data_IF_734076852204
#
_entry.id   IF_734076852204
#
_cell.length_a   1.000
_cell.length_b   1.000
_cell.length_c   1.000
_cell.angle_alpha   90.00
_cell.angle_beta   90.00
_cell.angle_gamma   90.00
#
_symmetry.space_group_name_H-M   'P 1'
#
loop_
_entity.id
_entity.type
_entity.pdbx_description
1 polymer ?
#
# COMPACT_ATOMS: atom_id res chain seq x y z
N UNK A 1 -12.64 -42.18 41.60
CA UNK A 1 -13.10 -40.37 41.02
C UNK A 1 -12.38 -40.36 40.21
N UNK A 2 -12.60 -39.90 38.79
CA UNK A 2 -11.80 -39.92 37.86
C UNK A 2 -12.63 -38.94 37.17
N UNK A 3 -11.30 -37.08 37.43
CA UNK A 3 -12.27 -36.38 36.63
C UNK A 3 -11.90 -36.66 35.46
N UNK A 4 -12.32 -36.65 34.50
CA UNK A 4 -12.25 -36.10 33.16
C UNK A 4 -12.49 -34.67 32.68
N UNK A 5 -10.92 -34.53 32.55
CA UNK A 5 -10.85 -33.03 31.63
C UNK A 5 -11.19 -33.01 30.59
N UNK A 6 -12.07 -32.51 30.32
CA UNK A 6 -12.96 -31.84 28.76
C UNK A 6 -11.81 -31.26 28.50
N UNK A 7 -11.57 -31.65 26.96
CA UNK A 7 -10.04 -30.84 26.37
C UNK A 7 -10.56 -29.13 25.78
N UNK A 8 -9.95 -27.95 26.16
CA UNK A 8 -10.92 -26.34 25.84
C UNK A 8 -9.90 -26.67 24.11
N UNK A 9 -11.40 -26.40 24.05
CA UNK A 9 -11.69 -26.31 22.56
C UNK A 9 -11.06 -24.65 22.29
N UNK A 10 -9.68 -24.82 21.89
CA UNK A 10 -9.42 -23.70 21.39
C UNK A 10 -10.31 -23.16 20.29
N UNK A 11 -10.70 -22.40 20.08
CA UNK A 11 -11.33 -21.26 19.07
C UNK A 11 -9.82 -21.10 17.86
N UNK A 12 -10.41 -21.37 16.58
CA UNK A 12 -9.31 -20.97 15.77
C UNK A 12 -8.87 -19.42 15.71
N UNK A 13 -7.50 -18.74 16.30
CA UNK A 13 -7.51 -17.86 16.13
C UNK A 13 -7.22 -17.01 14.59
N UNK A 14 -8.26 -16.28 14.48
CA UNK A 14 -8.54 -15.50 13.10
C UNK A 14 -7.56 -15.72 12.86
N UNK A 15 -7.53 -15.97 11.18
CA UNK A 15 -6.59 -16.18 10.58
C UNK A 15 -6.07 -14.51 10.41
N UNK A 16 -4.86 -13.92 10.43
CA UNK A 16 -4.28 -12.97 9.80
C UNK A 16 -4.15 -12.68 8.35
N UNK A 17 -4.55 -12.50 7.56
CA UNK A 17 -4.96 -12.72 6.08
C UNK A 17 -4.43 -11.70 5.63
N UNK A 18 -3.91 -10.35 6.04
CA UNK A 18 -2.85 -9.10 5.40
C UNK A 18 -1.55 -9.74 5.89
N UNK A 19 -1.02 -10.08 6.71
CA UNK A 19 0.31 -10.94 7.36
C UNK A 19 0.65 -11.81 6.27
N UNK A 20 -0.28 -12.87 5.92
CA UNK A 20 0.13 -13.72 5.28
C UNK A 20 0.43 -13.31 3.80
N UNK A 21 -0.63 -12.51 3.26
CA UNK A 21 -0.40 -11.79 2.12
C UNK A 21 1.15 -11.05 2.23
N UNK A 22 0.88 -10.31 2.85
CA UNK A 22 2.47 -9.79 3.08
C UNK A 22 4.24 -10.42 2.91
N UNK A 23 3.29 -11.64 4.04
CA UNK A 23 4.67 -12.65 3.85
C UNK A 23 4.92 -13.08 2.63
N UNK A 24 3.92 -13.59 1.75
CA UNK A 24 3.72 -14.20 0.78
C UNK A 24 5.17 -14.06 -0.39
N UNK A 25 4.88 -14.87 -1.55
CA UNK A 25 5.85 -14.74 -2.96
C UNK A 25 4.95 -13.71 -3.68
N UNK A 26 3.78 -12.94 -3.59
CA UNK A 26 2.73 -12.45 -4.47
C UNK A 26 3.65 -10.66 -3.81
N UNK A 27 3.85 -10.56 -2.56
CA UNK A 27 4.97 -9.41 -2.17
C UNK A 27 6.23 -9.09 -2.47
N UNK A 28 6.86 -10.51 -2.62
CA UNK A 28 8.42 -10.51 -3.42
C UNK A 28 8.12 -9.90 -4.70
N UNK A 29 7.39 -10.61 -5.60
CA UNK A 29 7.35 -10.06 -6.49
C UNK A 29 6.77 -8.32 -6.87
N UNK A 30 5.95 -7.89 -6.30
CA UNK A 30 5.42 -6.52 -5.73
C UNK A 30 6.76 -5.95 -5.45
N UNK A 31 7.34 -6.25 -4.68
CA UNK A 31 8.85 -5.50 -4.49
C UNK A 31 9.45 -5.48 -5.69
N UNK A 32 9.91 -6.25 -6.18
CA UNK A 32 10.73 -6.53 -7.41
C UNK A 32 10.33 -5.37 -8.50
N UNK A 33 8.86 -5.55 -8.55
CA UNK A 33 8.27 -4.88 -9.67
C UNK A 33 8.58 -3.53 -9.44
N UNK A 34 8.15 -2.90 -7.95
CA UNK A 34 8.31 -1.03 -7.48
C UNK A 34 10.03 -1.23 -7.68
N UNK A 35 10.61 -2.13 -7.23
CA UNK A 35 12.21 -1.24 -7.56
C UNK A 35 12.65 -0.81 -9.04
N UNK A 36 12.55 -2.12 -10.16
CA UNK A 36 12.74 -2.09 -11.20
C UNK A 36 12.36 -0.36 -11.53
N UNK A 37 10.69 -0.64 -11.22
CA UNK A 37 9.74 0.65 -11.81
C UNK A 37 10.58 2.29 -11.36
N UNK A 38 11.15 2.06 -10.01
CA UNK A 38 12.27 3.24 -9.61
C UNK A 38 13.38 3.74 -10.61
N UNK A 39 13.88 2.22 -10.89
CA UNK A 39 14.84 2.07 -11.68
C UNK A 39 14.82 2.63 -13.51
N UNK A 40 13.73 1.87 -13.46
CA UNK A 40 13.29 2.10 -15.05
C UNK A 40 13.40 4.11 -15.17
N UNK A 41 12.01 4.22 -13.67
CA UNK A 41 11.67 5.79 -14.67
C UNK A 41 13.08 6.62 -13.70
N UNK A 42 13.95 6.47 -13.13
CA UNK A 42 15.10 7.11 -13.19
C UNK A 42 16.08 7.37 -14.30
N UNK A 43 16.39 6.12 -14.97
CA UNK A 43 17.27 5.97 -15.93
C UNK A 43 16.28 6.19 -17.33
N UNK A 44 14.96 6.67 -17.35
CA UNK A 44 14.17 7.26 -18.21
C UNK A 44 14.44 8.96 -17.80
N UNK A 45 14.02 9.35 -17.00
CA UNK A 45 13.67 11.01 -16.93
C UNK A 45 15.16 11.70 -17.02
N UNK A 46 16.23 10.51 -16.66
CA UNK A 46 17.48 11.32 -16.85
C UNK A 46 18.28 11.09 -18.38
N UNK A 47 17.50 10.19 -19.38
CA UNK A 47 18.20 9.90 -20.79
C UNK A 47 17.24 10.55 -21.42
N UNK A 48 16.45 9.25 -22.09
CA UNK A 48 15.30 9.49 -23.03
C UNK A 48 14.25 10.66 -22.95
N UNK A 49 14.00 10.26 -21.75
CA UNK A 49 12.56 11.38 -21.13
C UNK A 49 13.13 12.79 -21.28
N UNK A 50 14.05 13.49 -21.10
CA UNK A 50 15.03 14.37 -20.82
C UNK A 50 15.20 15.02 -22.27
N UNK A 51 15.56 14.00 -23.19
CA UNK A 51 15.45 14.61 -25.05
C UNK A 51 14.06 14.77 -25.35
N UNK A 52 12.90 14.20 -25.13
CA UNK A 52 12.10 14.30 -25.71
C UNK A 52 10.97 15.49 -24.89
N UNK A 53 11.16 15.47 -23.81
CA UNK A 53 10.86 17.02 -22.77
C UNK A 53 11.44 18.43 -24.05
N UNK A 54 12.71 18.35 -24.51
CA UNK A 54 13.01 19.91 -25.36
C UNK A 54 12.31 19.70 -25.96
N UNK A 55 11.34 18.83 -26.92
CA UNK A 55 10.71 18.82 -28.25
C UNK A 55 9.10 19.15 -28.31
N UNK A 56 8.93 18.78 -26.89
CA UNK A 56 7.66 19.42 -26.80
C UNK A 56 7.06 20.62 -26.64
N UNK A 57 5.68 20.97 -27.26
CA UNK A 57 5.11 22.15 -27.00
C UNK A 57 5.08 22.98 -25.37
N UNK A 58 5.00 24.22 -25.44
CA UNK A 58 5.33 24.87 -24.05
C UNK A 58 4.07 24.23 -22.90
N UNK A 59 3.31 23.80 -23.53
CA UNK A 59 2.19 23.30 -22.66
C UNK A 59 2.04 21.63 -21.96
N UNK A 60 2.52 21.40 -23.07
CA UNK A 60 3.11 19.57 -22.78
C UNK A 60 4.27 19.49 -21.86
N UNK A 61 5.40 20.58 -22.08
CA UNK A 61 6.35 20.46 -21.48
C UNK A 61 6.16 20.91 -19.65
N UNK A 62 5.43 21.95 -19.44
CA UNK A 62 4.78 21.90 -18.10
C UNK A 62 4.25 21.04 -17.44
N UNK A 63 3.46 20.22 -18.19
CA UNK A 63 2.62 18.63 -18.06
C UNK A 63 3.76 17.61 -17.76
N UNK A 64 4.93 17.65 -18.73
CA UNK A 64 5.58 16.70 -18.39
C UNK A 64 6.34 16.80 -17.15
N UNK A 65 6.67 18.41 -16.75
CA UNK A 65 7.56 18.38 -15.30
C UNK A 65 7.16 17.79 -13.89
N UNK A 66 5.07 18.56 -14.42
CA UNK A 66 4.33 17.89 -13.29
C UNK A 66 4.24 16.81 -13.24
N UNK A 67 4.18 15.91 -14.21
CA UNK A 67 3.58 14.69 -14.26
C UNK A 67 5.17 14.05 -13.83
N UNK A 68 6.29 14.18 -13.97
CA UNK A 68 7.59 13.14 -13.68
C UNK A 68 7.40 13.94 -12.08
N UNK A 69 7.24 15.11 -11.30
CA UNK A 69 7.25 15.25 -10.09
C UNK A 69 6.43 14.24 -9.53
N UNK A 70 4.82 14.37 -9.91
CA UNK A 70 4.38 13.21 -9.13
C UNK A 70 4.46 11.94 -9.65
N UNK A 71 4.91 11.51 -10.25
CA UNK A 71 5.75 10.14 -10.52
C UNK A 71 6.42 9.69 -9.76
N UNK A 72 7.27 10.71 -9.52
CA UNK A 72 8.53 10.53 -8.87
C UNK A 72 8.38 10.47 -7.30
N UNK A 73 7.52 11.74 -6.82
CA UNK A 73 7.26 11.18 -5.81
C UNK A 73 6.60 9.75 -5.38
N UNK A 74 5.17 9.60 -5.85
CA UNK A 74 4.58 8.62 -5.94
C UNK A 74 5.96 7.08 -5.58
N UNK A 75 6.71 7.33 -6.31
CA UNK A 75 7.69 6.04 -6.48
C UNK A 75 8.57 6.01 -5.49
N UNK A 76 8.46 7.47 -4.61
CA UNK A 76 9.57 7.28 -3.12
C UNK A 76 8.34 6.73 -2.43
N UNK A 77 7.38 7.28 -2.31
CA UNK A 77 5.94 6.56 -1.39
C UNK A 77 6.05 5.32 -1.13
N UNK A 78 6.05 4.53 -2.58
CA UNK A 78 6.10 3.08 -2.48
C UNK A 78 7.03 2.57 -1.94
N UNK A 79 8.23 3.32 -2.57
CA UNK A 79 9.44 2.26 -2.19
C UNK A 79 9.91 2.16 -0.82
N UNK A 80 9.67 3.42 0.07
CA UNK A 80 9.74 3.31 1.32
C UNK A 80 8.52 2.41 1.80
N UNK A 81 7.24 2.43 1.70
CA UNK A 81 6.69 1.31 2.22
C UNK A 81 6.53 0.21 2.13
N UNK A 82 7.16 -0.51 0.92
CA UNK A 82 7.69 -1.79 0.15
C UNK A 82 8.84 -2.13 1.02
N UNK A 83 9.91 -1.46 1.31
CA UNK A 83 11.06 -1.72 2.36
C UNK A 83 10.83 -1.50 3.62
N UNK A 84 9.74 -1.24 4.18
CA UNK A 84 9.51 -1.02 5.70
C UNK A 84 8.44 -2.26 5.66
N UNK A 85 7.41 -2.62 4.46
CA UNK A 85 7.22 -4.17 4.80
C UNK A 85 8.10 -5.53 4.65
N UNK A 86 9.26 -4.84 4.33
CA UNK A 86 10.33 -5.95 3.59
C UNK A 86 11.29 -6.63 4.90
N UNK A 87 11.49 -5.05 5.57
CA UNK A 87 12.21 -4.86 6.99
C UNK A 87 11.45 -5.82 8.29
N UNK A 88 10.16 -5.62 7.80
CA UNK A 88 9.34 -6.59 8.94
C UNK A 88 9.22 -8.18 8.37
N UNK A 89 9.56 -8.38 7.66
CA UNK A 89 9.12 -9.80 6.74
C UNK A 89 10.42 -10.23 6.84
N UNK A 90 11.79 -9.91 7.05
CA UNK A 90 12.86 -10.25 7.13
C UNK A 90 13.51 -10.32 8.69
N UNK A 91 12.16 -9.91 9.42
CA UNK A 91 12.53 -9.81 11.04
C UNK A 91 12.71 -8.62 11.56
N UNK A 92 13.55 -7.44 10.94
CA UNK A 92 14.39 -6.19 11.04
C UNK A 92 13.63 -5.24 11.95
N UNK A 93 12.12 -5.36 11.23
CA UNK A 93 11.58 -4.11 12.06
C UNK A 93 10.02 -4.91 12.83
N UNK A 94 9.86 -4.77 13.68
CA UNK A 94 8.01 -5.71 14.83
C UNK A 94 7.23 -4.47 13.94
N UNK A 95 6.35 -5.44 13.99
CA UNK A 95 5.04 -4.72 13.60
C UNK A 95 4.32 -3.69 13.63
N UNK A 96 4.76 -3.07 15.01
CA UNK A 96 4.30 -1.94 15.59
C UNK A 96 5.34 -1.21 15.84
N UNK A 97 6.53 -1.36 14.91
CA UNK A 97 7.35 -0.37 14.76
C UNK A 97 7.09 -0.20 13.18
N UNK A 98 7.23 -0.76 12.02
CA UNK A 98 6.62 -0.61 10.87
C UNK A 98 5.24 0.21 10.92
N UNK A 99 4.32 -0.30 11.58
CA UNK A 99 3.05 0.63 11.54
C UNK A 99 3.14 2.13 11.68
N UNK A 100 4.15 2.26 12.77
CA UNK A 100 4.45 3.94 13.17
C UNK A 100 5.14 4.60 12.16
N UNK A 101 5.76 3.80 11.53
CA UNK A 101 6.33 4.43 10.25
C UNK A 101 5.76 4.50 8.91
N UNK A 102 4.64 3.76 8.78
CA UNK A 102 3.95 3.86 7.77
C UNK A 102 3.24 4.98 7.53
N UNK A 103 2.18 5.54 9.00
CA UNK A 103 1.52 6.70 9.02
C UNK A 103 2.37 7.40 8.49
N UNK A 104 3.95 8.01 8.52
CA UNK A 104 4.47 8.72 8.00
C UNK A 104 4.28 8.50 6.56
N UNK A 105 4.15 7.47 6.04
CA UNK A 105 4.15 7.52 4.26
C UNK A 105 2.76 7.40 3.98
N UNK A 106 2.90 8.84 3.39
CA UNK A 106 1.34 9.18 2.50
C UNK A 106 1.15 8.38 1.37
N UNK A 107 0.64 6.88 1.10
CA UNK A 107 0.36 6.62 0.03
C UNK A 107 -0.85 7.31 -0.78
N UNK A 108 -1.07 8.56 -1.14
CA UNK A 108 -1.78 9.02 -1.65
C UNK A 108 -1.93 10.70 -1.81
N UNK A 109 -2.75 10.99 -2.25
CA UNK A 109 -3.03 12.54 -2.34
C UNK A 109 -2.25 13.45 -3.49
N UNK A 110 -1.71 12.44 -4.86
CA UNK A 110 -1.22 13.13 -5.70
C UNK A 110 -1.69 12.35 -7.07
N UNK A 111 -3.34 13.68 -7.65
CA UNK A 111 -4.22 12.53 -8.37
C UNK A 111 -3.82 12.89 -9.61
N UNK A 112 -3.46 12.34 -10.46
CA UNK A 112 -2.81 12.61 -11.68
C UNK A 112 -4.10 12.67 -12.61
N UNK A 113 -4.45 13.53 -13.27
CA UNK A 113 -5.11 13.70 -14.86
C UNK A 113 -4.53 12.63 -15.28
N UNK A 114 -5.72 12.08 -15.73
CA UNK A 114 -5.38 11.01 -17.34
C UNK A 114 -5.74 11.09 -18.44
N UNK A 115 -6.25 12.38 -18.34
CA UNK A 115 -7.59 12.65 -19.51
C UNK A 115 -6.98 14.08 -19.75
N UNK A 116 -7.61 14.17 -21.41
CA UNK A 116 -7.49 15.80 -21.61
C UNK A 116 -6.53 15.31 -23.24
N UNK A 117 -6.40 16.49 -23.47
CA UNK A 117 -5.68 16.62 -24.64
C UNK A 117 -4.32 16.97 -24.08
N UNK A 118 -3.75 17.74 -23.33
CA UNK A 118 -2.20 17.56 -22.86
C UNK A 118 -2.19 16.27 -22.10
N UNK A 119 -2.26 15.29 -21.96
CA UNK A 119 -1.58 13.76 -21.16
C UNK A 119 -2.04 13.11 -22.42
N UNK A 120 -2.17 13.47 -23.77
CA UNK A 120 -1.96 12.54 -25.11
C UNK A 120 -0.99 13.37 -25.68
N UNK A 121 0.08 14.53 -25.55
CA UNK A 121 1.10 15.41 -25.86
C UNK A 121 2.01 14.38 -25.43
N UNK A 122 1.94 13.84 -23.87
CA UNK A 122 3.06 13.46 -23.09
C UNK A 122 3.67 12.37 -23.78
N UNK A 123 4.86 11.86 -23.64
CA UNK A 123 5.52 10.84 -24.19
C UNK A 123 4.32 9.92 -23.67
N UNK A 124 4.90 8.53 -24.56
CA UNK A 124 4.21 7.56 -24.87
C UNK A 124 5.07 6.46 -23.65
N UNK A 125 5.83 6.77 -23.55
CA UNK A 125 7.05 6.17 -22.13
C UNK A 125 6.61 6.42 -20.96
N UNK A 126 6.24 7.49 -20.81
CA UNK A 126 6.14 8.59 -19.40
C UNK A 126 4.68 8.12 -18.52
N UNK A 127 3.69 8.17 -19.91
CA UNK A 127 2.44 7.57 -19.45
C UNK A 127 2.63 6.57 -19.25
N UNK A 128 3.35 5.53 -19.91
CA UNK A 128 3.61 4.09 -19.06
C UNK A 128 3.46 3.99 -18.20
N UNK A 129 5.03 4.68 -17.81
CA UNK A 129 5.58 4.39 -16.05
C UNK A 129 4.52 4.97 -15.20
N UNK A 130 3.87 6.38 -15.75
CA UNK A 130 2.53 6.72 -14.80
C UNK A 130 1.61 5.86 -14.80
N UNK A 131 0.72 4.87 -15.42
CA UNK A 131 -0.24 4.10 -15.54
C UNK A 131 0.36 2.43 -14.06
N UNK A 132 1.39 2.32 -14.55
CA UNK A 132 2.42 1.35 -13.83
C UNK A 132 2.56 1.58 -12.44
N UNK A 133 2.80 2.50 -11.84
CA UNK A 133 3.03 3.39 -10.57
C UNK A 133 1.28 3.37 -10.12
N UNK A 134 0.88 3.74 -11.16
CA UNK A 134 -0.72 3.96 -10.64
C UNK A 134 -1.27 2.36 -9.94
N UNK A 135 -1.16 1.75 -10.76
CA UNK A 135 -1.49 0.19 -10.50
C UNK A 135 -0.73 -0.31 -9.13
N UNK A 136 0.58 -0.18 -9.36
CA UNK A 136 1.25 -0.81 -8.22
C UNK A 136 0.81 0.36 -7.01
N UNK A 137 0.49 1.43 -7.01
CA UNK A 137 -0.10 2.12 -5.56
C UNK A 137 -1.50 1.60 -4.78
N UNK A 138 -2.02 1.18 -6.37
CA UNK A 138 -3.66 0.15 -5.55
C UNK A 138 -3.32 -0.87 -4.48
N UNK A 139 -2.93 -1.56 -5.37
CA UNK A 139 -2.21 -2.90 -4.60
C UNK A 139 -1.67 -2.72 -3.49
N UNK A 140 -0.26 -1.84 -3.12
CA UNK A 140 0.00 -1.29 -2.09
C UNK A 140 -1.05 -0.89 -0.90
N UNK A 141 -1.64 -0.29 -1.66
CA UNK A 141 -2.62 0.49 -0.83
C UNK A 141 -4.31 -0.67 -0.45
N UNK A 142 -4.27 -1.61 -1.06
CA UNK A 142 -5.12 -2.44 -0.53
C UNK A 142 -4.65 -3.19 0.51
N UNK A 143 -3.33 -3.87 0.54
CA UNK A 143 -2.35 -4.62 1.36
C UNK A 143 -1.99 -3.50 2.78
N UNK A 144 -1.82 -2.54 2.57
CA UNK A 144 -1.62 -1.61 3.73
C UNK A 144 -2.99 -1.58 4.50
N UNK A 145 -4.26 -1.26 4.11
CA UNK A 145 -5.36 -1.38 4.96
C UNK A 145 -5.56 -2.59 5.18
N UNK A 146 -5.05 -4.10 4.60
CA UNK A 146 -5.70 -5.22 4.88
C UNK A 146 -4.85 -4.92 6.48
N UNK A 147 -3.86 -4.65 6.26
CA UNK A 147 -2.67 -4.72 6.81
C UNK A 147 -3.32 -3.88 9.00
N UNK A 148 -3.56 -2.76 8.23
CA UNK A 148 -4.12 -1.78 9.35
C UNK A 148 -5.52 -2.61 9.95
N UNK A 149 -6.37 -3.23 9.11
CA UNK A 149 -7.28 -3.66 9.82
C UNK A 149 -6.93 -5.00 11.00
N UNK A 150 -5.81 -5.25 10.31
CA UNK A 150 -5.41 -6.61 11.74
C UNK A 150 -4.91 -6.30 13.20
N UNK A 151 -4.17 -4.66 12.97
CA UNK A 151 -3.47 -4.35 13.89
C UNK A 151 -5.23 -3.24 14.87
N UNK A 152 -5.58 -3.00 14.11
CA UNK A 152 -6.70 -2.48 15.02
C UNK A 152 -7.71 -3.71 16.20
N UNK A 153 -7.39 -4.05 16.99
CA UNK A 153 -7.68 -5.26 18.13
C UNK A 153 -9.35 -4.71 17.67
N UNK A 154 -10.43 -5.81 16.75
CA UNK A 154 -11.92 -5.92 16.73
C UNK A 154 -11.97 -4.89 18.33
N UNK A 155 -12.83 -3.68 18.16
CA UNK A 155 -13.47 -3.11 19.33
C UNK A 155 -14.46 -4.25 19.32
N UNK A 156 -14.62 -4.84 20.80
CA UNK A 156 -15.48 -5.72 21.21
C UNK A 156 -16.70 -5.47 20.62
N UNK A 157 -17.20 -5.61 19.73
CA UNK A 157 -18.63 -5.99 19.35
C UNK A 157 -19.75 -5.27 20.30
N UNK A 158 -19.52 -3.80 20.62
CA UNK A 158 -20.28 -2.87 21.18
C UNK A 158 -21.54 -3.20 21.31
N UNK A 159 -22.44 -4.08 20.20
CA UNK A 159 -23.86 -4.81 20.05
C UNK A 159 -23.42 -5.92 21.10
N UNK A 160 -22.14 -7.02 21.19
CA UNK A 160 -22.81 -8.03 22.11
C UNK A 160 -22.65 -7.70 23.88
N UNK A 161 -21.80 -6.51 23.63
CA UNK A 161 -21.50 -6.00 25.21
C UNK A 161 -22.53 -5.11 25.45
N UNK A 162 -23.62 -4.50 25.04
CA UNK A 162 -24.87 -3.59 24.81
C UNK A 162 -25.98 -5.49 25.04
N UNK A 163 -26.44 -5.80 24.25
CA UNK A 163 -26.86 -7.26 24.49
C UNK A 163 -26.46 -8.07 25.63
N UNK A 164 -25.46 -7.81 26.06
CA UNK A 164 -25.39 -8.68 27.46
C UNK A 164 -25.57 -7.93 28.60
N UNK A 165 -25.88 -7.01 28.52
CA UNK A 165 -26.11 -5.60 29.21
C UNK A 165 -27.68 -5.77 29.64
N UNK A 166 -28.17 -5.39 28.72
CA UNK A 166 -29.39 -5.82 28.45
C UNK A 166 -30.01 -7.22 29.09
N UNK A 167 -28.98 -8.28 28.45
CA UNK A 167 -30.12 -9.68 28.72
C UNK A 167 -29.79 -9.81 30.20
N UNK A 168 -28.89 -8.91 31.11
CA UNK A 168 -28.51 -8.70 32.50
C UNK A 168 -29.84 -8.22 33.66
N UNK A 169 -30.31 -7.33 32.46
CA UNK A 169 -31.18 -5.81 33.12
C UNK A 169 -32.14 -6.41 33.45
N UNK A 170 -33.32 -7.32 32.18
CA UNK A 170 -34.24 -8.37 32.03
C UNK A 170 -34.64 -9.33 32.76
N UNK A 171 -33.34 -9.55 33.79
CA UNK A 171 -33.36 -10.98 34.74
C UNK A 171 -33.54 -10.76 36.00
N UNK A 172 -34.43 -9.14 36.36
CA UNK A 172 -34.89 -9.04 38.04
C UNK A 172 -36.60 -9.00 37.51
#
# INVERSE_FOLDING_TARGET
MSEERSPVRRDPEPVAFGRRLAASDGFKVMFREGMSLVEETATYLDGEGRRESHRLSRSASLAYATESMRLTTRLMQLASWLLLQRAVNEGDLTADQASHERTKVKLGGMSTSTEGSTWNELPQRLRGLIDRSLRLQERVQRLDEALRTEVMPQQDNVVLTVQGLLAQAFRR
#
